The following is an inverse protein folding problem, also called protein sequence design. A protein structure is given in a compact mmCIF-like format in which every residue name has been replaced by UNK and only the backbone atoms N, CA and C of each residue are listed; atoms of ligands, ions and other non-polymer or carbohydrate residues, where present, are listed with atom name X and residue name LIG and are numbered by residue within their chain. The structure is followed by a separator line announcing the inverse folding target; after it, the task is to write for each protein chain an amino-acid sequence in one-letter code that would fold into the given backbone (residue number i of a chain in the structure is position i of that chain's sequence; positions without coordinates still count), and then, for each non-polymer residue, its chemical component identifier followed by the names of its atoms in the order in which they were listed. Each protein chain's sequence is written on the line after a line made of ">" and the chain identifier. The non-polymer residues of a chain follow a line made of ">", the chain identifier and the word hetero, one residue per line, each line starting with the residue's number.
data_IF_073048916338
#
_entry.id   IF_073048916338
#
_cell.length_a   1.000
_cell.length_b   1.000
_cell.length_c   1.000
_cell.angle_alpha   90.00
_cell.angle_beta   90.00
_cell.angle_gamma   90.00
#
_symmetry.space_group_name_H-M   'P 1'
#
loop_
_entity.id
_entity.type
_entity.pdbx_description
1 polymer ?
#
# COMPACT_ATOMS: atom_id res chain seq x y z
N UNK A 1 -25.32 40.12 25.11
CA UNK A 1 -24.18 38.65 26.18
C UNK A 1 -23.11 39.10 25.34
N UNK A 2 -21.91 38.97 26.48
CA UNK A 2 -20.61 38.97 25.14
C UNK A 2 -20.35 37.33 25.94
N UNK A 3 -20.78 36.48 24.73
CA UNK A 3 -20.10 35.08 25.04
C UNK A 3 -18.30 35.40 24.26
N UNK A 4 -17.41 34.90 25.76
CA UNK A 4 -16.53 34.92 25.79
C UNK A 4 -15.84 33.88 24.99
N UNK A 5 -15.35 34.98 23.65
CA UNK A 5 -14.59 34.33 22.61
C UNK A 5 -13.57 33.27 23.56
N UNK A 6 -13.53 31.98 23.05
CA UNK A 6 -12.15 30.86 23.33
C UNK A 6 -11.12 31.27 22.81
N UNK A 7 -10.37 32.02 23.56
CA UNK A 7 -8.93 32.58 22.59
C UNK A 7 -8.18 30.93 22.13
N UNK A 8 -7.72 31.59 20.77
CA UNK A 8 -7.16 30.24 20.05
C UNK A 8 -5.49 30.14 20.25
N UNK A 9 -5.45 29.05 21.62
CA UNK A 9 -4.51 28.61 22.28
C UNK A 9 -3.14 28.66 20.93
N UNK A 10 -1.81 28.27 20.60
CA UNK A 10 -1.14 27.98 19.65
C UNK A 10 -0.93 26.22 19.66
N UNK A 11 -1.24 25.61 20.70
CA UNK A 11 -1.66 24.17 20.86
C UNK A 11 -3.12 23.66 19.77
N UNK A 12 -3.64 24.56 20.04
CA UNK A 12 -5.46 24.39 19.19
C UNK A 12 -5.01 25.15 17.99
N UNK A 13 -3.86 25.62 17.23
CA UNK A 13 -3.95 25.97 16.55
C UNK A 13 -3.49 25.21 15.77
N UNK A 14 -2.51 24.42 16.33
CA UNK A 14 -1.57 23.19 15.68
C UNK A 14 -2.89 22.10 15.26
N UNK A 15 -3.79 21.72 16.23
CA UNK A 15 -4.83 20.72 16.15
C UNK A 15 -5.31 21.14 14.74
N UNK A 16 -6.03 22.77 14.67
CA UNK A 16 -7.01 22.57 13.87
C UNK A 16 -6.37 22.85 12.61
N UNK A 17 -4.99 23.31 12.05
CA UNK A 17 -3.86 22.43 11.30
C UNK A 17 -4.13 21.47 10.80
N UNK A 18 -3.75 20.67 11.54
CA UNK A 18 -4.09 18.71 11.70
C UNK A 18 -5.41 18.44 11.13
N UNK A 19 -6.13 19.29 11.71
CA UNK A 19 -7.89 18.81 11.12
C UNK A 19 -7.92 19.12 9.49
N UNK A 20 -7.72 20.60 9.34
CA UNK A 20 -7.20 20.54 8.19
C UNK A 20 -6.86 19.74 6.90
N UNK A 21 -5.84 19.65 7.09
CA UNK A 21 -5.28 18.02 6.52
C UNK A 21 -5.75 16.98 6.31
N UNK A 22 -6.25 16.66 7.71
CA UNK A 22 -7.77 15.11 8.39
C UNK A 22 -8.91 15.26 6.80
N UNK A 23 -9.32 17.06 7.60
CA UNK A 23 -10.53 16.63 6.28
C UNK A 23 -10.76 16.34 4.80
N UNK A 24 -9.29 17.58 4.49
CA UNK A 24 -9.32 17.48 3.34
C UNK A 24 -8.65 16.08 2.56
N UNK A 25 -7.83 15.28 3.37
CA UNK A 25 -8.05 14.06 2.84
C UNK A 25 -9.11 12.58 2.65
N UNK A 26 -10.72 13.34 3.82
CA UNK A 26 -11.43 12.49 3.92
C UNK A 26 -12.25 13.11 3.04
N UNK A 27 -12.05 14.33 2.71
CA UNK A 27 -13.35 14.78 1.68
C UNK A 27 -12.90 14.43 0.06
N UNK A 28 -14.29 14.12 -0.63
CA UNK A 28 -14.46 13.67 -2.02
C UNK A 28 -13.30 14.50 -3.00
N UNK A 29 -13.52 15.95 -2.98
CA UNK A 29 -13.14 16.80 -3.33
C UNK A 29 -11.29 17.40 -3.15
N UNK A 30 -11.37 17.16 -2.09
CA UNK A 30 -10.02 17.08 -1.80
C UNK A 30 -9.80 18.62 -0.61
N UNK A 31 -11.12 19.31 -0.83
CA UNK A 31 -11.15 20.42 -0.27
C UNK A 31 -11.97 20.59 0.74
N UNK A 32 -11.53 21.57 2.00
CA UNK A 32 -12.06 21.75 2.98
C UNK A 32 -12.53 23.44 2.77
N UNK A 33 -13.96 23.33 3.12
CA UNK A 33 -14.77 24.33 3.10
C UNK A 33 -14.98 25.07 4.47
N UNK A 34 -14.81 26.45 4.49
CA UNK A 34 -15.09 27.48 5.91
C UNK A 34 -15.72 26.57 7.15
N UNK A 35 -17.42 26.47 6.10
CA UNK A 35 -18.80 26.26 7.09
C UNK A 35 -18.02 25.09 7.85
N UNK A 36 -17.78 24.07 7.14
CA UNK A 36 -17.20 22.62 7.99
C UNK A 36 -16.00 23.09 9.13
N UNK A 37 -14.94 23.75 8.85
CA UNK A 37 -14.40 23.86 9.83
C UNK A 37 -14.79 24.70 10.85
N UNK A 38 -15.69 25.93 10.82
CA UNK A 38 -16.42 26.16 11.71
C UNK A 38 -17.60 25.01 12.39
N UNK A 39 -17.93 24.20 11.99
CA UNK A 39 -19.29 23.14 12.68
C UNK A 39 -17.99 22.52 13.08
N UNK A 40 -16.69 21.96 12.99
CA UNK A 40 -16.09 20.92 13.44
C UNK A 40 -15.14 21.78 14.76
N UNK A 41 -15.20 23.06 14.94
CA UNK A 41 -13.90 23.57 15.42
C UNK A 41 -14.91 24.54 16.63
N UNK A 42 -15.84 24.89 16.35
CA UNK A 42 -16.74 26.30 17.15
C UNK A 42 -16.22 27.40 17.04
N UNK A 43 -15.33 27.68 15.96
CA UNK A 43 -14.79 29.01 16.28
C UNK A 43 -15.26 29.30 14.76
N UNK A 44 -15.30 30.54 14.59
CA UNK A 44 -16.00 31.69 12.97
C UNK A 44 -14.89 31.50 12.51
N UNK A 45 -15.18 31.51 11.30
CA UNK A 45 -14.23 32.02 9.37
C UNK A 45 -13.36 33.21 9.97
N UNK A 46 -13.63 33.94 10.79
CA UNK A 46 -13.17 35.62 10.87
C UNK A 46 -11.70 34.76 12.16
N UNK A 47 -12.31 34.12 13.10
CA UNK A 47 -11.43 33.86 13.92
C UNK A 47 -10.31 32.75 13.27
N UNK A 48 -10.44 32.40 12.54
CA UNK A 48 -9.73 31.11 12.12
C UNK A 48 -8.80 31.84 11.25
N UNK A 49 -9.25 32.82 10.49
CA UNK A 49 -8.50 33.21 9.03
C UNK A 49 -7.90 34.38 9.61
N UNK A 50 -7.81 34.50 10.91
CA UNK A 50 -7.24 35.78 11.12
C UNK A 50 -6.05 34.63 11.89
N UNK A 51 -5.48 34.20 12.00
CA UNK A 51 -4.85 33.11 12.25
C UNK A 51 -3.42 32.83 10.93
N UNK A 52 -2.77 33.36 11.18
CA UNK A 52 -2.09 33.51 9.47
C UNK A 52 -1.40 31.66 9.34
N UNK A 53 -1.05 30.79 10.49
CA UNK A 53 -0.97 29.19 10.28
C UNK A 53 -2.31 28.53 9.74
N UNK A 54 -3.26 28.75 10.13
CA UNK A 54 -4.67 28.39 9.77
C UNK A 54 -5.03 28.65 8.29
N UNK A 55 -4.64 30.02 8.40
CA UNK A 55 -4.70 30.18 6.48
C UNK A 55 -4.48 29.83 5.58
N UNK A 56 -2.93 29.76 5.92
CA UNK A 56 -1.35 29.26 5.15
C UNK A 56 -2.51 27.80 4.98
N UNK A 57 -2.46 26.82 5.93
CA UNK A 57 -2.71 25.49 6.17
C UNK A 57 -3.95 25.47 5.04
N UNK A 58 -5.44 25.81 4.93
CA UNK A 58 -6.22 26.40 4.29
C UNK A 58 -5.86 26.51 3.00
N UNK A 59 -5.19 26.91 2.68
CA UNK A 59 -4.84 27.71 1.08
C UNK A 59 -3.82 27.06 0.41
N UNK A 60 -2.68 26.27 1.59
CA UNK A 60 -1.94 24.94 0.86
C UNK A 60 -3.09 23.82 0.32
N UNK A 61 -4.20 23.11 1.34
CA UNK A 61 -4.84 22.11 0.98
C UNK A 61 -5.68 22.71 0.03
N UNK A 62 -6.66 23.49 -0.22
CA UNK A 62 -7.07 23.97 -1.40
C UNK A 62 -6.53 24.31 -2.53
N UNK A 63 -5.36 25.06 -2.98
CA UNK A 63 -4.50 25.24 -3.72
C UNK A 63 -4.17 23.86 -4.66
N UNK A 64 -3.77 23.04 -3.70
CA UNK A 64 -2.97 21.92 -4.01
C UNK A 64 -3.93 21.11 -4.60
N UNK A 65 -4.09 21.52 -6.33
CA UNK A 65 -5.12 20.33 -7.13
C UNK A 65 -4.52 19.51 -7.58
N UNK A 66 -4.28 18.49 -6.45
CA UNK A 66 -3.39 16.93 -6.85
C UNK A 66 -4.29 16.40 -7.05
N UNK A 67 -4.62 16.65 -8.60
CA UNK A 67 -5.08 15.44 -9.77
C UNK A 67 -5.09 14.41 -8.85
N UNK A 68 -6.99 13.96 -8.57
CA UNK A 68 -7.31 13.06 -7.89
C UNK A 68 -7.46 11.47 -8.80
N UNK A 69 -6.18 10.59 -9.09
CA UNK A 69 -7.01 9.14 -8.73
C UNK A 69 -7.94 9.79 -7.57
N UNK A 70 -9.04 9.38 -7.48
CA UNK A 70 -10.26 9.06 -6.73
C UNK A 70 -10.09 8.35 -5.37
N UNK A 71 -10.27 8.37 -4.23
CA UNK A 71 -9.53 7.54 -3.53
C UNK A 71 -10.50 6.22 -3.40
N UNK A 72 -11.54 5.92 -4.27
CA UNK A 72 -12.33 5.04 -4.69
C UNK A 72 -11.43 4.18 -5.81
N UNK A 73 -11.12 4.99 -6.88
CA UNK A 73 -10.06 4.53 -8.32
C UNK A 73 -8.87 3.75 -7.28
N UNK A 74 -8.64 4.39 -6.11
CA UNK A 74 -7.12 3.62 -5.62
C UNK A 74 -7.62 2.62 -4.88
N UNK A 75 -8.69 2.49 -4.30
CA UNK A 75 -9.04 1.57 -3.44
C UNK A 75 -9.46 0.52 -4.94
N UNK A 76 -10.15 0.58 -5.16
CA UNK A 76 -10.38 -0.09 -6.74
C UNK A 76 -9.13 -1.19 -7.56
N UNK A 77 -8.17 -0.46 -7.44
CA UNK A 77 -7.05 -0.72 -7.83
C UNK A 77 -6.14 -1.47 -6.66
N UNK A 78 -5.85 -1.24 -5.90
CA UNK A 78 -5.47 -2.04 -4.76
C UNK A 78 -6.43 -3.37 -4.44
N UNK A 79 -7.93 -3.39 -4.40
CA UNK A 79 -8.42 -4.52 -4.40
C UNK A 79 -8.11 -5.61 -5.35
N UNK A 80 -8.25 -5.20 -6.81
CA UNK A 80 -7.54 -5.86 -7.79
C UNK A 80 -6.66 -6.83 -7.61
N UNK A 81 -5.49 -5.90 -7.56
CA UNK A 81 -4.40 -5.99 -7.04
C UNK A 81 -4.18 -7.27 -6.00
N UNK A 82 -4.86 -7.09 -5.17
CA UNK A 82 -5.33 -7.82 -3.84
C UNK A 82 -5.30 -9.37 -4.24
N UNK A 83 -6.30 -9.45 -5.09
CA UNK A 83 -7.31 -10.21 -5.74
C UNK A 83 -6.24 -11.32 -6.64
N UNK A 84 -5.64 -10.48 -7.49
CA UNK A 84 -4.62 -10.75 -8.25
C UNK A 84 -3.27 -11.84 -7.57
N UNK A 85 -3.06 -10.80 -6.27
CA UNK A 85 -1.76 -11.92 -5.85
C UNK A 85 -2.35 -13.17 -4.86
N UNK A 86 -3.64 -12.79 -4.35
CA UNK A 86 -4.11 -14.43 -3.45
C UNK A 86 -4.63 -15.20 -4.44
N UNK A 87 -4.78 -15.02 -5.71
CA UNK A 87 -4.95 -15.79 -6.78
C UNK A 87 -4.03 -16.70 -7.01
N UNK A 88 -2.46 -15.79 -6.73
CA UNK A 88 -1.45 -15.96 -7.52
C UNK A 88 -0.58 -17.12 -5.93
N UNK A 89 -1.14 -16.84 -5.07
CA UNK A 89 -0.41 -17.22 -3.60
C UNK A 89 -1.24 -18.83 -3.70
N UNK A 90 -2.33 -18.59 -3.71
CA UNK A 90 -3.25 -20.04 -4.03
C UNK A 90 -2.61 -20.80 -4.53
N UNK A 91 -2.55 -20.25 -5.98
CA UNK A 91 -1.65 -21.56 -7.25
C UNK A 91 -0.61 -22.01 -6.53
N UNK A 92 0.44 -20.92 -6.26
CA UNK A 92 1.74 -21.71 -5.89
C UNK A 92 1.37 -22.37 -4.75
N UNK A 93 0.85 -22.28 -3.69
CA UNK A 93 0.63 -23.09 -2.77
C UNK A 93 0.20 -24.13 -2.85
N UNK A 94 -0.73 -24.67 -4.21
CA UNK A 94 -1.09 -26.15 -4.36
C UNK A 94 0.46 -26.58 -5.61
N UNK A 95 0.94 -25.73 -6.35
CA UNK A 95 1.74 -26.89 -6.47
C UNK A 95 2.42 -26.94 -6.17
N UNK A 96 3.50 -26.52 -4.94
CA UNK A 96 3.76 -26.47 -3.69
C UNK A 96 3.65 -27.94 -3.21
N UNK A 97 1.82 -27.87 -2.67
CA UNK A 97 2.11 -29.11 -2.52
C UNK A 97 2.22 -30.78 -3.40
N UNK A 98 1.82 -30.16 -4.44
CA UNK A 98 1.94 -31.28 -5.39
C UNK A 98 3.42 -31.80 -5.87
N UNK A 99 4.25 -30.90 -5.69
CA UNK A 99 5.62 -31.22 -5.67
C UNK A 99 6.35 -31.66 -4.45
N UNK A 100 5.60 -31.18 -3.52
CA UNK A 100 5.85 -32.38 -2.14
C UNK A 100 5.56 -33.65 -2.10
N UNK A 101 4.04 -34.07 -2.57
CA UNK A 101 3.60 -35.14 -3.21
C UNK A 101 4.42 -36.04 -3.83
N UNK A 102 4.97 -35.49 -5.19
CA UNK A 102 5.74 -36.02 -6.48
C UNK A 102 7.20 -36.64 -5.70
N UNK A 103 7.47 -35.20 -5.08
CA UNK A 103 8.71 -35.77 -4.08
C UNK A 103 8.99 -37.10 -2.98
N UNK A 104 7.93 -37.66 -2.52
CA UNK A 104 7.72 -37.66 -1.60
C UNK A 104 7.81 -39.69 -2.65
N UNK A 105 6.76 -39.59 -3.30
CA UNK A 105 6.57 -40.33 -4.29
C UNK A 105 7.90 -41.07 -5.07
N UNK A 106 8.64 -40.35 -5.49
CA UNK A 106 9.86 -39.88 -6.34
C UNK A 106 10.70 -40.62 -5.17
N UNK A 107 11.27 -40.42 -4.18
CA UNK A 107 11.76 -41.06 -3.05
C UNK A 107 11.62 -42.32 -2.26
N UNK A 108 10.16 -42.75 -2.99
CA UNK A 108 10.20 -43.91 -2.24
C UNK A 108 10.44 -45.04 -3.11
N UNK A 109 9.77 -44.56 -4.72
CA UNK A 109 10.28 -45.60 -5.76
C UNK A 109 11.84 -45.82 -6.09
N UNK A 110 12.63 -44.28 -6.22
CA UNK A 110 13.93 -44.30 -5.81
C UNK A 110 14.30 -45.29 -5.16
N UNK A 111 14.00 -45.43 -3.57
CA UNK A 111 14.63 -46.16 -2.82
C UNK A 111 14.71 -47.34 -3.12
N UNK A 112 13.19 -48.05 -3.34
CA UNK A 112 12.85 -49.17 -4.01
C UNK A 112 13.79 -49.38 -5.43
N UNK A 113 14.67 -48.99 -5.48
CA UNK A 113 15.28 -49.07 -6.84
C UNK A 113 16.54 -49.11 -6.29
N UNK A 114 17.19 -48.93 -5.41
CA UNK A 114 18.26 -49.31 -4.86
C UNK A 114 19.41 -48.24 -5.04
N UNK A 115 18.78 -46.45 -5.53
CA UNK A 115 19.21 -45.56 -5.91
C UNK A 115 19.41 -45.00 -4.12
N UNK A 116 20.51 -43.89 -4.21
CA UNK A 116 21.16 -43.11 -3.33
C UNK A 116 20.78 -41.85 -3.20
N UNK A 117 20.36 -40.93 -2.02
CA UNK A 117 20.17 -39.76 -2.60
C UNK A 117 20.84 -38.92 -2.81
N UNK A 118 22.11 -39.23 -2.63
CA UNK A 118 23.83 -38.77 -3.65
C UNK A 118 23.22 -38.97 -4.82
N UNK A 119 22.74 -39.89 -5.78
CA UNK A 119 22.54 -40.02 -7.04
C UNK A 119 21.64 -39.53 -7.48
N UNK A 120 20.08 -39.30 -6.76
CA UNK A 120 18.84 -38.33 -6.75
C UNK A 120 19.58 -36.73 -6.95
N UNK A 121 20.52 -36.48 -5.66
CA UNK A 121 20.76 -35.17 -6.16
C UNK A 121 21.74 -34.72 -6.96
N UNK A 122 22.10 -35.88 -7.71
CA UNK A 122 23.56 -35.40 -8.88
C UNK A 122 22.45 -33.99 -9.99
N UNK A 123 23.48 -33.24 -10.30
CA UNK A 123 22.66 -32.15 -10.95
C UNK A 123 22.56 -32.09 -12.36
N UNK A 124 21.69 -32.57 -12.65
CA UNK A 124 21.31 -32.72 -14.08
C UNK A 124 22.62 -32.36 -15.36
N UNK A 125 22.58 -33.29 -15.92
CA UNK A 125 23.68 -32.94 -16.97
C UNK A 125 23.19 -32.08 -17.91
N UNK A 126 24.17 -30.92 -18.59
CA UNK A 126 23.93 -30.04 -19.20
C UNK A 126 23.06 -30.42 -20.37
N UNK A 127 22.58 -29.93 -21.10
CA UNK A 127 22.32 -30.56 -23.01
C UNK A 127 23.21 -29.88 -23.55
N UNK A 128 23.03 -30.82 -24.43
CA UNK A 128 24.63 -30.87 -25.69
C UNK A 128 24.52 -28.84 -25.85
N UNK A 129 23.59 -28.37 -26.18
CA UNK A 129 23.49 -27.47 -26.59
C UNK A 129 23.73 -26.26 -25.34
N UNK A 130 23.80 -26.37 -24.37
CA UNK A 130 23.88 -25.68 -22.62
C UNK A 130 25.62 -25.76 -23.08
N UNK A 131 25.97 -26.91 -22.82
CA UNK A 131 27.29 -27.25 -23.45
C UNK A 131 28.08 -26.61 -24.14
N UNK A 132 27.60 -27.10 -25.53
CA UNK A 132 28.43 -25.87 -26.59
C UNK A 132 28.45 -24.91 -26.31
N UNK A 133 27.76 -23.92 -26.03
CA UNK A 133 27.50 -22.25 -25.55
C UNK A 133 28.74 -21.98 -24.77
N UNK A 134 28.92 -22.67 -23.56
CA UNK A 134 29.79 -22.77 -22.52
C UNK A 134 31.60 -22.88 -23.00
N UNK A 135 31.54 -24.09 -23.96
CA UNK A 135 32.44 -23.91 -24.40
C UNK A 135 33.35 -22.98 -25.45
N UNK A 136 32.43 -22.45 -25.88
CA UNK A 136 32.67 -21.05 -26.70
C UNK A 136 32.92 -19.87 -26.11
N UNK A 137 32.82 -20.32 -24.80
CA UNK A 137 32.56 -18.88 -23.71
C UNK A 137 34.16 -18.63 -23.13
N UNK A 138 34.95 -19.54 -22.93
CA UNK A 138 36.46 -19.93 -22.66
C UNK A 138 37.54 -19.98 -23.95
#
# INVERSE_FOLDING_TARGET
>A
MSTKQARITQDREKEICDLIVLLASRSKNGKVTWGKLEEVTGFTRQALSARDAIAEAYKEVNSTTKTKVTSEKRVEELEAKLTKIQAECSRLKKTLQEYDQKYVRWMYNATNANLTVEQLNSPVPHSMKTESRRRKLK
#
